data_IF_000236646826
#
_entry.id   IF_000236646826
#
_cell.length_a   1.000
_cell.length_b   1.000
_cell.length_c   1.000
_cell.angle_alpha   90.00
_cell.angle_beta   90.00
_cell.angle_gamma   90.00
#
_symmetry.space_group_name_H-M   'P 1'
#
loop_
_entity.id
_entity.type
_entity.pdbx_description
1 polymer ?
#
# COMPACT_ATOMS: atom_id res chain seq x y z
N UNK A 1 3.11 10.64 -0.17
CA UNK A 1 1.83 9.72 0.38
C UNK A 1 1.06 10.00 0.52
N UNK A 2 -0.07 10.80 -0.08
CA UNK A 2 -1.11 11.48 0.78
C UNK A 2 -2.36 10.70 1.34
N UNK A 3 -3.00 11.36 2.13
CA UNK A 3 -4.23 10.04 2.58
C UNK A 3 -5.15 9.69 1.13
N UNK A 4 -4.94 10.72 0.40
CA UNK A 4 -5.85 10.17 -0.74
C UNK A 4 -4.97 9.69 -2.25
N UNK A 5 -3.66 9.84 -2.12
CA UNK A 5 -3.25 8.91 -2.73
C UNK A 5 -3.12 7.34 -2.81
N UNK A 6 -3.40 6.78 -3.88
CA UNK A 6 -3.40 5.31 -4.11
C UNK A 6 -2.34 4.32 -3.84
N UNK A 7 -1.98 3.90 -2.25
CA UNK A 7 -1.34 2.73 -2.35
C UNK A 7 -1.18 1.18 -2.84
N UNK A 8 -3.12 1.09 -3.27
CA UNK A 8 -2.88 -0.25 -4.28
C UNK A 8 -3.12 0.14 -5.57
N UNK A 9 -2.23 0.68 -6.44
CA UNK A 9 -2.51 0.66 -8.07
C UNK A 9 -2.83 -0.16 -8.59
N UNK A 10 -3.51 -1.24 -8.02
CA UNK A 10 -3.89 -2.36 -9.11
C UNK A 10 -5.25 -2.12 -8.99
N UNK A 11 -5.89 -1.90 -7.38
CA UNK A 11 -7.65 -1.97 -7.23
C UNK A 11 -7.84 -0.13 -6.55
N UNK A 12 -6.99 0.61 -6.69
CA UNK A 12 -7.51 1.76 -6.63
C UNK A 12 -7.58 2.52 -5.22
N UNK A 13 -7.28 1.73 -3.90
CA UNK A 13 -6.86 1.54 -3.01
C UNK A 13 -6.27 2.74 -2.03
N UNK A 14 -6.80 3.33 -1.92
CA UNK A 14 -6.29 4.99 -1.08
C UNK A 14 -5.80 4.62 0.19
N UNK A 15 -4.62 5.45 0.66
CA UNK A 15 -4.22 5.69 2.23
C UNK A 15 -4.99 5.78 2.89
N UNK A 16 -6.07 6.46 2.48
CA UNK A 16 -7.05 6.64 3.52
C UNK A 16 -8.33 5.48 3.60
N UNK A 17 -8.30 4.76 2.60
CA UNK A 17 -8.86 3.76 2.84
C UNK A 17 -8.05 2.55 3.78
N UNK A 18 -7.35 2.52 3.65
CA UNK A 18 -6.09 1.35 4.65
C UNK A 18 -6.34 2.42 5.85
N UNK A 19 -5.90 3.16 6.30
CA UNK A 19 -5.87 3.76 7.46
C UNK A 19 -7.39 3.41 7.87
N UNK A 20 -8.67 3.59 7.37
CA UNK A 20 -10.02 3.55 7.78
C UNK A 20 -9.92 2.37 8.36
N UNK A 21 -10.18 1.53 7.41
CA UNK A 21 -9.82 0.03 7.34
C UNK A 21 -9.28 -0.45 8.68
N UNK A 22 -7.76 -0.22 8.88
CA UNK A 22 -7.15 -0.49 10.21
C UNK A 22 -7.96 -0.08 11.64
N UNK A 23 -8.38 1.21 11.16
CA UNK A 23 -8.68 1.52 12.45
C UNK A 23 -10.32 0.74 13.16
N UNK A 24 -11.13 0.46 11.82
CA UNK A 24 -12.32 -0.14 12.03
C UNK A 24 -12.53 -1.65 12.62
N UNK A 25 -11.91 -2.04 11.60
CA UNK A 25 -11.80 -3.74 11.34
C UNK A 25 -10.74 -4.62 12.40
N UNK A 26 -9.82 -3.50 12.44
CA UNK A 26 -9.14 -3.84 13.46
C UNK A 26 -8.18 -5.35 13.25
N UNK A 27 -8.05 -5.74 12.26
CA UNK A 27 -6.99 -6.76 11.84
C UNK A 27 -6.26 -7.44 12.67
N UNK A 28 -5.94 -8.75 12.91
CA UNK A 28 -4.92 -8.84 13.52
C UNK A 28 -3.35 -9.02 13.17
N UNK A 29 -3.48 -9.66 11.40
CA UNK A 29 -2.61 -9.68 10.81
C UNK A 29 -2.29 -8.55 9.71
N UNK A 30 -1.47 -8.48 8.77
CA UNK A 30 -1.04 -7.39 7.96
C UNK A 30 -1.44 -7.96 6.73
N UNK A 31 -2.06 -9.10 6.41
CA UNK A 31 -2.12 -9.91 4.96
C UNK A 31 -3.60 -9.85 5.03
N UNK A 32 -4.21 -9.49 6.14
CA UNK A 32 -6.05 -9.26 6.12
C UNK A 32 -6.34 -7.41 5.36
N UNK A 33 -5.33 -6.79 5.14
CA UNK A 33 -5.36 -6.02 4.62
C UNK A 33 -6.26 -5.82 3.07
N UNK A 34 -5.96 -7.44 2.42
CA UNK A 34 -6.69 -7.88 1.40
C UNK A 34 -7.91 -7.61 1.24
N UNK A 35 -8.73 -8.01 2.26
CA UNK A 35 -10.13 -7.62 2.74
C UNK A 35 -10.42 -6.09 2.51
N UNK A 36 -9.61 -5.20 2.17
CA UNK A 36 -9.93 -3.71 2.14
C UNK A 36 -9.68 -3.94 0.38
N UNK A 37 -11.06 -3.87 -0.27
CA UNK A 37 -11.23 -3.82 -1.62
C UNK A 37 -9.67 -4.70 -2.36
N UNK A 38 -9.40 -5.89 -1.85
CA UNK A 38 -8.70 -6.88 -2.71
C UNK A 38 -6.91 -5.99 -2.38
N UNK A 39 -6.60 -5.24 -1.56
CA UNK A 39 -5.26 -4.53 -1.97
C UNK A 39 -4.28 -5.43 -1.60
N UNK A 40 -3.22 -4.97 -2.23
CA UNK A 40 -2.15 -6.44 -2.60
C UNK A 40 -2.65 -7.83 -3.13
N UNK A 41 -3.23 -8.13 -3.81
CA UNK A 41 -3.66 -9.52 -4.35
C UNK A 41 -3.50 -9.19 -5.75
N UNK A 42 -3.23 -8.40 -6.38
CA UNK A 42 -2.95 -8.07 -7.58
C UNK A 42 -1.38 -8.12 -8.03
N UNK A 43 -0.55 -7.24 -8.20
CA UNK A 43 0.87 -7.40 -8.49
C UNK A 43 1.94 -7.75 -7.27
N UNK A 44 1.08 -7.24 -6.40
CA UNK A 44 1.77 -7.50 -4.94
C UNK A 44 2.94 -6.63 -4.23
N UNK A 45 3.27 -5.60 -5.66
CA UNK A 45 4.31 -4.47 -4.72
C UNK A 45 3.82 -3.71 -3.59
N UNK A 46 2.50 -3.35 -3.65
CA UNK A 46 2.56 -2.98 -2.46
C UNK A 46 2.26 -3.36 -1.17
N UNK A 47 2.10 -4.84 -0.69
CA UNK A 47 1.99 -5.75 0.01
C UNK A 47 3.13 -4.76 1.19
N UNK A 48 4.75 -4.72 1.11
CA UNK A 48 5.56 -3.91 1.97
C UNK A 48 5.11 -2.61 2.60
N UNK A 49 4.09 -1.79 1.88
CA UNK A 49 3.94 -0.61 2.35
C UNK A 49 2.95 -0.93 3.33
N UNK A 50 1.62 -2.08 2.76
CA UNK A 50 0.73 -2.54 3.44
C UNK A 50 1.03 -3.16 4.89
N UNK A 51 2.19 -3.77 5.01
CA UNK A 51 2.71 -4.17 6.43
C UNK A 51 3.47 -2.51 6.92
N UNK A 52 4.23 -1.88 6.80
CA UNK A 52 4.84 -0.67 7.25
C UNK A 52 3.15 0.01 7.80
N UNK A 53 1.94 0.18 7.27
CA UNK A 53 0.93 0.35 7.51
C UNK A 53 0.46 0.12 8.68
N UNK A 54 0.30 -1.19 8.67
CA UNK A 54 -0.20 -2.40 9.79
C UNK A 54 0.71 -1.99 10.94
N UNK A 55 1.89 -2.00 10.77
CA UNK A 55 2.80 -1.64 12.37
C UNK A 55 2.94 -0.28 12.61
N UNK A 56 2.76 0.12 12.10
CA UNK A 56 2.36 1.72 12.56
C UNK A 56 1.26 1.91 13.26
N UNK A 57 -0.06 1.78 12.80
CA UNK A 57 -1.26 1.08 13.53
C UNK A 57 -1.21 0.06 14.77
N UNK A 58 -0.27 -0.98 14.72
CA UNK A 58 -0.29 -1.53 16.15
C UNK A 58 0.79 -1.18 17.00
N UNK A 59 1.67 -0.25 16.45
CA UNK A 59 2.37 0.27 17.53
C UNK A 59 2.02 1.79 18.27
N UNK A 60 0.95 2.63 17.44
CA UNK A 60 0.03 3.56 17.63
C UNK A 60 -0.82 3.45 18.91
N UNK A 61 -1.32 2.19 19.17
CA UNK A 61 -2.28 1.31 19.46
C UNK A 61 -1.66 1.03 20.83
N UNK A 62 -0.22 1.07 21.06
CA UNK A 62 0.30 0.56 22.61
C UNK A 62 1.56 1.32 22.67
N UNK A 63 1.73 2.86 22.32
CA UNK A 63 2.29 4.17 22.59
C UNK A 63 3.80 3.80 22.56
N UNK A 64 4.67 2.92 22.06
CA UNK A 64 5.78 1.75 22.28
C UNK A 64 7.00 1.91 21.51
N UNK A 65 6.53 2.81 19.88
CA UNK A 65 7.60 3.31 19.35
C UNK A 65 7.76 4.85 18.01
N UNK A 66 8.89 4.68 18.57
CA UNK A 66 9.27 6.58 17.97
C UNK A 66 8.90 6.04 16.09
N UNK A 67 8.12 7.43 15.70
CA UNK A 67 7.63 6.48 14.24
C UNK A 67 8.80 6.19 13.14
N UNK A 68 8.67 5.31 12.41
CA UNK A 68 9.81 5.54 11.55
C UNK A 68 10.10 6.65 11.08
N UNK A 69 11.59 6.89 10.89
CA UNK A 69 11.99 8.17 10.14
C UNK A 69 12.16 8.13 8.72
N UNK A 70 11.89 7.01 7.93
CA UNK A 70 12.08 7.08 6.43
C UNK A 70 11.20 7.86 6.05
N UNK A 71 11.21 8.95 5.12
CA UNK A 71 10.15 9.93 4.95
C UNK A 71 9.11 8.88 3.42
N UNK A 72 7.84 9.30 3.47
CA UNK A 72 6.58 8.46 2.83
C UNK A 72 7.23 9.12 1.22
N UNK A 73 7.02 8.21 0.09
CA UNK A 73 7.65 8.23 -0.81
C UNK A 73 6.18 9.53 -1.68
N UNK A 74 6.50 10.14 -2.59
CA UNK A 74 6.40 11.08 -3.21
C UNK A 74 4.73 9.97 -4.07
N UNK A 75 3.91 10.35 -4.61
CA UNK A 75 2.50 9.45 -5.37
C UNK A 75 3.61 9.25 -7.04
N UNK A 76 4.09 9.63 -7.87
CA UNK A 76 5.25 9.76 -8.78
C UNK A 76 6.07 8.55 -8.37
N UNK A 77 6.78 9.34 -7.32
CA UNK A 77 7.96 8.12 -7.02
C UNK A 77 7.20 6.41 -6.66
N UNK A 78 6.27 6.53 -6.13
CA UNK A 78 5.50 5.16 -5.59
C UNK A 78 5.19 4.43 -7.15
N UNK A 79 4.30 5.15 -8.16
CA UNK A 79 3.83 4.85 -8.89
C UNK A 79 5.11 4.24 -10.05
N UNK A 80 6.49 5.10 -10.25
CA UNK A 80 7.58 4.54 -10.70
C UNK A 80 8.29 3.45 -10.16
N UNK A 81 8.13 3.62 -8.72
CA UNK A 81 8.87 1.95 -8.22
C UNK A 81 8.51 0.88 -8.47
N UNK A 82 6.67 0.80 -8.34
CA UNK A 82 6.22 -0.23 -8.97
C UNK A 82 6.00 -0.51 -10.20
N UNK A 83 6.28 0.55 -11.36
CA UNK A 83 6.44 -0.35 -12.55
C UNK A 83 7.62 -0.60 -12.65
N UNK A 84 8.95 -0.27 -12.43
CA UNK A 84 10.10 -0.77 -12.46
C UNK A 84 10.12 -2.18 -11.89
N UNK A 85 9.16 -2.51 -10.86
CA UNK A 85 8.96 -3.95 -10.47
C UNK A 85 8.32 -4.73 -11.11
N UNK A 86 7.32 -4.57 -11.50
CA UNK A 86 6.37 -5.07 -12.44
C UNK A 86 7.61 -5.18 -13.69
N UNK A 87 7.82 -4.69 -14.55
CA UNK A 87 9.14 -4.86 -15.69
C UNK A 87 10.02 -5.55 -15.21
N UNK A 88 10.43 -5.64 -14.23
CA UNK A 88 11.26 -6.68 -14.24
C UNK A 88 11.01 -8.20 -13.47
N UNK A 89 9.35 -8.60 -13.55
CA UNK A 89 8.80 -10.16 -13.72
C UNK A 89 7.90 -10.18 -12.17
N UNK A 90 8.26 -9.07 -10.88
CA UNK A 90 7.84 -9.13 -9.85
C UNK A 90 6.80 -9.30 -9.32
N UNK A 91 5.33 -9.43 -10.80
CA UNK A 91 3.98 -9.51 -10.67
C UNK A 91 3.49 -9.09 -11.13
N UNK A 92 2.39 -9.67 -12.09
CA UNK A 92 1.22 -9.42 -13.31
C UNK A 92 0.32 -8.70 -12.56
N UNK A 93 -0.28 -6.96 -12.94
CA UNK A 93 -1.18 -6.26 -12.84
C UNK A 93 -2.55 -6.87 -13.37
N UNK A 94 -3.95 -7.02 -12.62
CA UNK A 94 -4.75 -7.54 -13.30
C UNK A 94 -5.20 -6.33 -14.45
N UNK A 95 -6.30 -6.29 -15.05
CA UNK A 95 -6.94 -5.78 -16.43
C UNK A 95 -7.61 -4.29 -15.11
N UNK A 96 -7.66 -3.17 -16.03
CA UNK A 96 -8.04 -2.04 -15.37
C UNK A 96 -6.49 -1.42 -13.92
N UNK A 97 -5.72 -1.72 -14.20
CA UNK A 97 -4.55 -1.44 -13.04
C UNK A 97 -4.45 -0.26 -13.53
N UNK A 98 -3.99 0.46 -12.63
CA UNK A 98 -2.96 2.10 -13.11
C UNK A 98 -1.74 1.64 -14.09
N UNK A 99 -1.51 2.37 -15.26
CA UNK A 99 -0.74 1.70 -16.30
C UNK A 99 0.59 1.64 -15.51
N UNK A 100 1.32 0.75 -16.40
CA UNK A 100 2.81 0.75 -16.16
C UNK A 100 3.90 1.85 -16.80
N UNK A 101 3.39 1.85 -17.63
CA UNK A 101 3.88 2.92 -18.90
C UNK A 101 3.40 4.57 -19.05
N UNK A 102 2.71 5.09 -18.11
CA UNK A 102 2.46 6.11 -17.85
C UNK A 102 3.10 6.87 -16.12
N UNK A 103 4.11 6.03 -16.00
CA UNK A 103 4.96 6.38 -14.89
C UNK A 103 5.83 7.35 -15.24
N UNK A 104 6.27 7.74 -16.39
CA UNK A 104 7.40 8.64 -17.06
C UNK A 104 7.07 10.12 -16.62
#
# INVERSE_FOLDING_TARGET
MELDDEVCLCFHVTKRKLVNFLRIERPKRAAQLSECFGAGTGCGWCRTYLARLFDQHAAAATAAAPPTTEPDPTKAEYARARAAYVRRGGGTPPPGATPIDAAD
#
